data_IF_350769644056
#
_entry.id   IF_350769644056
#
_cell.length_a   1.000
_cell.length_b   1.000
_cell.length_c   1.000
_cell.angle_alpha   90.00
_cell.angle_beta   90.00
_cell.angle_gamma   90.00
#
_symmetry.space_group_name_H-M   'P 1'
#
loop_
_entity.id
_entity.type
_entity.pdbx_description
1 polymer ?
#
# COMPACT_ATOMS: atom_id res chain seq x y z
N UNK A 1 -36.23 65.71 -32.93
CA UNK A 1 -35.95 64.52 -33.05
C UNK A 1 -35.41 63.41 -32.91
N UNK A 2 -33.87 64.39 -32.70
CA UNK A 2 -33.12 63.11 -31.70
C UNK A 2 -32.85 62.90 -30.59
N UNK A 3 -33.42 63.37 -30.00
CA UNK A 3 -33.35 63.39 -28.14
C UNK A 3 -34.18 62.46 -28.01
N UNK A 4 -35.50 61.73 -28.93
CA UNK A 4 -36.50 61.10 -28.30
C UNK A 4 -35.59 59.69 -29.01
N UNK A 5 -35.12 59.84 -30.31
CA UNK A 5 -34.24 58.64 -31.04
C UNK A 5 -33.01 58.21 -29.46
N UNK A 6 -32.18 59.15 -29.36
CA UNK A 6 -31.40 58.44 -27.65
C UNK A 6 -32.15 57.98 -27.00
N UNK A 7 -33.19 58.29 -26.41
CA UNK A 7 -34.29 57.77 -25.61
C UNK A 7 -34.60 56.25 -25.66
N UNK A 8 -35.08 56.24 -26.80
CA UNK A 8 -35.62 54.70 -27.27
C UNK A 8 -34.06 53.89 -27.34
N UNK A 9 -32.82 54.09 -27.80
CA UNK A 9 -31.96 53.78 -27.53
C UNK A 9 -31.35 53.36 -26.90
N UNK A 10 -31.19 53.67 -25.74
CA UNK A 10 -30.91 53.92 -24.07
C UNK A 10 -32.04 52.79 -23.40
N UNK A 11 -33.12 52.78 -23.84
CA UNK A 11 -34.30 51.91 -23.47
C UNK A 11 -33.66 50.45 -23.88
N UNK A 12 -33.89 50.49 -25.21
CA UNK A 12 -33.24 49.61 -25.95
C UNK A 12 -32.05 48.33 -25.36
N UNK A 13 -30.84 49.37 -25.21
CA UNK A 13 -29.23 48.85 -24.47
C UNK A 13 -29.74 48.38 -23.48
N UNK A 14 -30.72 49.32 -21.97
CA UNK A 14 -31.15 48.50 -20.50
C UNK A 14 -31.81 47.67 -20.80
N UNK A 15 -32.40 47.69 -21.86
CA UNK A 15 -33.18 45.73 -22.10
C UNK A 15 -32.12 44.56 -22.35
N UNK A 16 -31.76 44.55 -23.13
CA UNK A 16 -30.29 43.94 -23.68
C UNK A 16 -29.10 43.78 -22.64
N UNK A 17 -29.00 44.75 -22.08
CA UNK A 17 -28.06 44.72 -20.61
C UNK A 17 -28.86 43.63 -19.61
N UNK A 18 -29.96 43.71 -19.11
CA UNK A 18 -31.18 42.97 -18.34
C UNK A 18 -31.45 41.99 -18.95
N UNK A 19 -31.60 41.39 -19.88
CA UNK A 19 -31.74 40.36 -20.36
C UNK A 19 -30.04 39.37 -20.64
N UNK A 20 -29.12 39.76 -20.91
CA UNK A 20 -27.68 39.12 -20.99
C UNK A 20 -27.50 38.68 -19.36
N UNK A 21 -27.91 39.89 -18.87
CA UNK A 21 -27.32 39.50 -17.06
C UNK A 21 -28.48 38.67 -16.17
N UNK A 22 -29.91 38.27 -16.82
CA UNK A 22 -30.34 36.62 -16.21
C UNK A 22 -29.79 35.57 -16.93
N UNK A 23 -29.55 35.67 -18.11
CA UNK A 23 -28.67 34.37 -18.98
C UNK A 23 -27.59 33.97 -18.50
N UNK A 24 -26.88 35.09 -17.79
CA UNK A 24 -25.40 34.81 -16.93
C UNK A 24 -25.51 34.30 -15.72
N UNK A 25 -26.71 34.61 -15.26
CA UNK A 25 -27.05 34.53 -13.82
C UNK A 25 -27.31 32.90 -14.15
N UNK A 26 -28.18 32.46 -14.55
CA UNK A 26 -28.77 31.05 -15.00
C UNK A 26 -27.47 30.19 -15.49
N UNK A 27 -26.46 30.58 -16.43
CA UNK A 27 -25.48 29.30 -16.70
C UNK A 27 -24.47 29.66 -14.88
N UNK A 28 -24.45 30.59 -14.32
CA UNK A 28 -23.27 30.66 -13.12
C UNK A 28 -24.20 29.33 -11.98
N UNK A 29 -25.41 29.47 -11.88
CA UNK A 29 -26.68 28.88 -10.84
C UNK A 29 -26.74 27.38 -11.87
N UNK A 30 -26.48 27.12 -13.24
CA UNK A 30 -27.01 25.77 -13.27
C UNK A 30 -25.57 25.20 -12.95
N UNK A 31 -24.29 25.93 -13.07
CA UNK A 31 -22.97 25.28 -12.94
C UNK A 31 -22.76 24.68 -11.27
N UNK A 32 -23.25 26.10 -10.44
CA UNK A 32 -22.82 25.64 -9.18
C UNK A 32 -24.05 24.40 -9.09
N UNK A 33 -25.55 24.42 -9.25
CA UNK A 33 -26.02 23.70 -8.76
C UNK A 33 -25.75 21.63 -9.26
N UNK A 34 -24.95 22.21 -10.49
CA UNK A 34 -24.49 20.81 -11.39
C UNK A 34 -23.15 20.51 -10.34
N UNK A 35 -22.61 20.87 -10.13
CA UNK A 35 -21.18 21.08 -8.83
C UNK A 35 -21.97 20.48 -7.21
N UNK A 36 -22.28 20.90 -6.92
CA UNK A 36 -23.59 20.43 -5.84
C UNK A 36 -24.36 19.48 -6.00
N UNK A 37 -24.99 18.92 -7.38
CA UNK A 37 -25.59 17.49 -7.43
C UNK A 37 -24.32 16.50 -7.16
N UNK A 38 -23.26 16.46 -8.13
CA UNK A 38 -22.24 15.90 -8.22
C UNK A 38 -21.64 15.31 -6.80
N UNK A 39 -21.39 16.63 -6.39
CA UNK A 39 -20.80 16.91 -4.18
C UNK A 39 -21.76 15.47 -3.49
N UNK A 40 -22.79 16.14 -3.75
CA UNK A 40 -24.01 15.21 -3.23
C UNK A 40 -24.08 13.86 -3.51
N UNK A 41 -23.89 13.56 -4.82
CA UNK A 41 -23.84 12.06 -5.68
C UNK A 41 -22.62 11.29 -5.06
N UNK A 42 -21.36 12.01 -5.01
CA UNK A 42 -20.06 11.51 -4.48
C UNK A 42 -20.20 11.14 -2.83
N UNK A 43 -20.83 12.46 -2.11
CA UNK A 43 -20.99 12.41 -0.66
C UNK A 43 -22.08 10.78 -0.06
N UNK A 44 -23.33 10.57 -0.81
CA UNK A 44 -24.00 9.72 -0.96
C UNK A 44 -23.68 8.32 -1.42
N UNK A 45 -21.91 8.14 -1.61
CA UNK A 45 -21.95 6.95 -2.21
C UNK A 45 -21.28 5.84 -0.79
N UNK A 46 -21.84 5.02 -0.64
CA UNK A 46 -21.30 4.46 0.99
C UNK A 46 -19.80 3.73 0.47
N UNK A 47 -18.83 4.00 1.33
CA UNK A 47 -17.54 3.77 0.72
C UNK A 47 -17.40 2.23 1.32
N UNK A 48 -17.43 1.48 0.16
CA UNK A 48 -16.56 0.18 1.09
C UNK A 48 -15.64 -0.27 1.92
N UNK A 49 -15.37 -0.99 3.34
CA UNK A 49 -14.55 -1.28 3.74
C UNK A 49 -13.21 -1.92 3.45
N UNK A 50 -12.45 -1.06 2.64
CA UNK A 50 -11.17 -1.48 2.44
C UNK A 50 -11.10 -2.83 3.35
N UNK A 51 -10.73 -3.94 3.04
CA UNK A 51 -10.23 -5.18 3.35
C UNK A 51 -9.05 -5.19 3.32
N UNK A 52 -7.98 -5.17 4.13
CA UNK A 52 -6.83 -5.13 4.43
C UNK A 52 -5.75 -6.95 3.71
N UNK A 53 -5.59 -6.78 2.50
CA UNK A 53 -5.35 -8.46 2.12
C UNK A 53 -4.99 -9.27 3.23
N UNK A 54 -5.94 -9.97 3.39
CA UNK A 54 -5.28 -11.19 4.09
C UNK A 54 -4.45 -12.23 3.92
N UNK A 55 -3.54 -12.77 4.61
CA UNK A 55 -2.09 -13.47 4.12
C UNK A 55 -3.26 -15.26 5.34
N UNK A 56 -3.36 -16.12 4.42
CA UNK A 56 -3.84 -17.47 4.66
C UNK A 56 -2.84 -18.02 4.90
N UNK A 57 -1.69 -18.62 3.91
CA UNK A 57 -0.59 -19.14 4.38
C UNK A 57 1.17 -18.23 4.47
N UNK A 58 1.74 -18.93 5.30
CA UNK A 58 3.05 -18.48 4.93
C UNK A 58 3.98 -19.86 4.50
N UNK A 59 5.37 -19.78 4.07
CA UNK A 59 6.29 -20.27 3.78
C UNK A 59 7.71 -20.08 3.48
N UNK A 60 8.85 -20.86 3.83
CA UNK A 60 9.90 -20.35 3.76
C UNK A 60 10.09 -20.75 2.21
N UNK A 61 11.15 -19.70 1.41
CA UNK A 61 11.69 -19.50 -0.09
C UNK A 61 13.01 -19.29 0.00
N UNK A 62 13.68 -20.31 0.47
CA UNK A 62 14.92 -20.33 1.15
C UNK A 62 15.90 -20.87 -0.27
N UNK A 63 16.85 -19.56 -0.49
CA UNK A 63 17.84 -20.11 -1.67
C UNK A 63 19.22 -21.22 -1.25
N UNK A 64 19.43 -21.62 -0.60
CA UNK A 64 20.24 -22.44 -0.08
C UNK A 64 19.91 -23.78 1.09
N UNK A 65 20.74 -24.40 0.73
CA UNK A 65 20.54 -25.58 2.15
C UNK A 65 21.35 -25.35 3.66
N UNK A 66 22.61 -24.18 3.34
CA UNK A 66 23.10 -24.15 4.95
C UNK A 66 23.45 -22.64 4.29
N UNK A 67 23.43 -21.96 6.08
CA UNK A 67 23.89 -20.76 5.99
C UNK A 67 25.17 -20.08 6.66
N UNK A 68 25.83 -18.99 6.04
CA UNK A 68 26.77 -18.89 6.37
C UNK A 68 27.05 -18.07 8.12
N UNK A 69 28.25 -18.22 8.14
CA UNK A 69 28.81 -17.42 9.45
C UNK A 69 29.68 -16.00 9.09
N UNK A 70 29.85 -15.36 9.93
CA UNK A 70 29.63 -14.06 9.75
C UNK A 70 29.05 -13.25 8.91
N UNK A 71 28.13 -13.46 8.78
CA UNK A 71 27.18 -12.32 7.84
C UNK A 71 25.56 -12.57 7.92
N UNK A 72 24.86 -12.14 6.99
CA UNK A 72 23.64 -11.35 7.11
C UNK A 72 22.93 -12.50 6.19
N UNK A 73 21.93 -13.54 6.83
CA UNK A 73 21.82 -14.51 5.94
C UNK A 73 20.03 -13.89 5.84
N UNK A 74 19.61 -13.65 4.70
CA UNK A 74 18.47 -13.01 4.17
C UNK A 74 17.54 -14.51 4.25
N UNK A 75 16.58 -14.09 4.89
CA UNK A 75 15.32 -15.24 5.39
C UNK A 75 14.18 -15.00 4.43
N UNK A 76 13.83 -15.66 3.21
CA UNK A 76 12.82 -15.51 2.50
C UNK A 76 11.53 -15.71 3.16
N UNK A 77 10.44 -15.25 3.52
CA UNK A 77 9.29 -15.76 3.42
C UNK A 77 8.04 -15.30 2.65
N UNK A 78 7.43 -16.22 2.33
CA UNK A 78 6.01 -15.57 1.35
C UNK A 78 4.99 -15.62 1.85
N UNK A 79 4.15 -15.35 1.66
CA UNK A 79 2.75 -15.31 2.42
C UNK A 79 2.05 -15.51 0.89
N UNK A 80 0.98 -16.25 1.09
CA UNK A 80 -0.47 -16.47 -0.01
C UNK A 80 -1.43 -15.30 0.28
N UNK A 81 -1.92 -14.56 -0.38
CA UNK A 81 -2.65 -13.53 -0.26
C UNK A 81 -3.96 -14.51 -0.53
N UNK A 82 -5.04 -14.12 -0.04
CA UNK A 82 -6.49 -14.26 -0.59
C UNK A 82 -7.22 -14.05 -2.18
N UNK A 83 -5.83 -13.66 -3.05
CA UNK A 83 -6.42 -13.76 -4.36
C UNK A 83 -5.09 -14.41 -4.77
N UNK A 84 -4.77 -15.71 -4.62
CA UNK A 84 -3.85 -16.16 -4.51
C UNK A 84 -2.40 -16.08 -5.83
N UNK A 85 -2.07 -14.86 -5.19
CA UNK A 85 -0.98 -14.82 -4.95
C UNK A 85 0.48 -14.67 -4.11
N UNK A 86 1.64 -15.53 -4.41
CA UNK A 86 2.44 -15.13 -3.03
C UNK A 86 3.39 -13.86 -3.19
N UNK A 87 3.55 -13.37 -1.63
CA UNK A 87 4.43 -12.10 -1.68
C UNK A 87 5.00 -12.18 -0.76
N UNK A 88 6.40 -11.87 -1.24
CA UNK A 88 7.60 -12.06 0.25
C UNK A 88 6.64 -10.73 1.06
N UNK A 89 7.06 -11.34 2.36
CA UNK A 89 6.95 -10.53 3.66
C UNK A 89 8.12 -10.00 4.52
N UNK A 90 8.06 -9.13 5.10
CA UNK A 90 8.99 -8.17 5.83
C UNK A 90 8.88 -8.29 7.28
N UNK A 91 9.81 -8.19 8.29
CA UNK A 91 10.21 -7.78 9.56
C UNK A 91 8.66 -7.31 10.06
N UNK A 92 7.82 -6.08 9.37
CA UNK A 92 6.78 -5.60 9.47
C UNK A 92 5.53 -6.27 9.28
N UNK A 93 5.49 -7.57 8.69
CA UNK A 93 4.05 -8.72 9.07
C UNK A 93 4.96 -10.08 9.72
N UNK A 94 6.09 -10.07 10.12
CA UNK A 94 6.41 -11.32 10.85
C UNK A 94 7.03 -10.99 11.91
N UNK A 95 6.94 -11.83 12.86
CA UNK A 95 7.93 -11.71 14.17
C UNK A 95 9.23 -13.08 13.53
N UNK A 96 10.39 -12.64 13.24
CA UNK A 96 11.16 -13.80 13.26
C UNK A 96 11.32 -13.71 14.75
N UNK A 97 12.03 -15.46 14.85
CA UNK A 97 13.07 -16.16 16.07
C UNK A 97 13.77 -17.21 15.53
N UNK A 98 14.80 -17.30 16.43
CA UNK A 98 16.07 -18.53 15.81
C UNK A 98 16.58 -18.92 17.51
N UNK A 99 16.89 -20.33 17.22
CA UNK A 99 17.26 -21.10 18.29
C UNK A 99 19.03 -20.06 19.28
N UNK A 100 19.74 -19.82 18.31
CA UNK A 100 20.61 -19.53 18.97
C UNK A 100 21.40 -17.82 18.32
N UNK A 101 20.32 -17.08 17.58
CA UNK A 101 21.22 -16.20 16.49
C UNK A 101 20.06 -15.13 17.21
N UNK A 102 20.37 -14.18 16.43
CA UNK A 102 19.45 -12.74 16.25
C UNK A 102 19.16 -12.65 15.15
N UNK A 103 17.89 -11.75 14.75
CA UNK A 103 16.85 -11.27 13.46
C UNK A 103 17.61 -9.89 13.65
N UNK A 104 17.87 -9.06 12.45
CA UNK A 104 18.23 -7.52 11.90
C UNK A 104 17.29 -7.66 10.81
N UNK A 105 15.54 -7.39 11.04
CA UNK A 105 14.72 -7.29 9.86
C UNK A 105 14.71 -8.90 9.18
N UNK A 106 14.67 -8.94 8.14
CA UNK A 106 14.35 -10.55 7.90
C UNK A 106 15.90 -11.30 7.51
N UNK A 107 16.68 -10.67 8.53
CA UNK A 107 18.55 -11.44 7.99
C UNK A 107 18.98 -11.99 9.12
N UNK A 108 18.61 -13.36 9.13
CA UNK A 108 19.63 -13.62 10.25
C UNK A 108 21.00 -13.67 10.53
N UNK A 109 21.24 -12.72 11.54
CA UNK A 109 23.07 -12.45 11.81
C UNK A 109 23.56 -13.85 12.64
N UNK A 110 24.65 -14.64 11.63
CA UNK A 110 25.26 -15.31 12.52
C UNK A 110 26.61 -14.92 13.10
N UNK A 111 27.02 -15.23 14.51
CA UNK A 111 28.55 -15.05 14.75
C UNK A 111 29.79 -15.68 13.73
N UNK A 112 30.63 -14.87 13.71
CA UNK A 112 31.66 -15.46 12.41
C UNK A 112 32.37 -16.69 13.67
N UNK A 113 32.23 -16.85 15.20
CA UNK A 113 32.81 -17.98 15.82
C UNK A 113 31.80 -18.45 16.24
N UNK A 114 30.32 -18.64 15.84
CA UNK A 114 29.42 -19.54 15.98
C UNK A 114 29.71 -20.96 15.51
N UNK A 115 29.52 -21.96 16.84
CA UNK A 115 30.00 -23.20 16.94
C UNK A 115 29.15 -24.27 16.85
N UNK A 116 27.28 -23.81 16.83
CA UNK A 116 26.45 -24.72 16.43
C UNK A 116 26.46 -25.21 15.01
N UNK A 117 26.00 -26.23 14.69
CA UNK A 117 25.65 -27.04 13.27
C UNK A 117 24.57 -26.73 12.75
N UNK A 118 23.70 -25.87 13.16
CA UNK A 118 22.32 -26.03 12.49
C UNK A 118 21.30 -24.90 13.54
N UNK A 119 20.62 -24.11 12.71
CA UNK A 119 19.67 -23.15 13.64
C UNK A 119 18.51 -23.65 13.40
N UNK A 120 17.33 -23.25 14.25
CA UNK A 120 15.82 -23.54 13.95
C UNK A 120 15.34 -22.10 13.82
N UNK A 121 14.45 -21.67 12.51
CA UNK A 121 14.11 -20.11 12.41
C UNK A 121 12.00 -20.96 12.57
N UNK A 122 12.00 -19.74 13.12
CA UNK A 122 10.60 -19.36 13.61
C UNK A 122 10.14 -18.18 12.92
N UNK A 123 9.22 -18.54 11.60
CA UNK A 123 8.38 -16.87 11.36
C UNK A 123 7.00 -16.95 12.07
N UNK A 124 6.55 -16.23 12.52
CA UNK A 124 5.13 -16.10 13.23
C UNK A 124 4.53 -14.96 12.34
N UNK A 125 2.98 -14.82 11.88
CA UNK A 125 2.73 -13.64 11.49
C UNK A 125 1.99 -13.24 12.33
N UNK A 126 2.46 -11.80 12.77
CA UNK A 126 1.92 -10.53 13.82
C UNK A 126 0.31 -10.69 13.94
N UNK A 127 -0.38 -10.23 12.69
CA UNK A 127 -1.64 -9.90 13.05
C UNK A 127 -2.17 -11.61 12.89
N UNK A 128 -2.03 -12.60 13.00
CA UNK A 128 -2.56 -13.44 12.79
C UNK A 128 -1.71 -15.11 13.63
N UNK A 129 -1.58 -14.78 14.69
CA UNK A 129 0.12 -15.82 15.05
C UNK A 129 -0.09 -17.39 15.61
N UNK A 130 -1.45 -17.75 15.08
CA UNK A 130 -1.91 -19.41 14.72
C UNK A 130 -1.08 -19.46 13.69
N UNK A 131 -0.81 -18.34 12.89
CA UNK A 131 0.33 -19.07 11.46
C UNK A 131 1.39 -18.49 11.93
N UNK A 132 1.98 -19.71 12.08
CA UNK A 132 3.60 -19.41 12.16
C UNK A 132 4.60 -21.25 11.75
N UNK A 133 5.70 -20.99 10.82
CA UNK A 133 6.03 -22.30 10.28
C UNK A 133 7.43 -21.78 11.12
N UNK A 134 8.40 -23.21 10.98
CA UNK A 134 9.53 -23.78 11.55
C UNK A 134 10.06 -24.01 10.51
N UNK A 135 11.89 -23.56 10.30
CA UNK A 135 12.50 -24.82 9.75
C UNK A 135 13.79 -24.98 10.29
N UNK A 136 14.24 -26.20 10.50
CA UNK A 136 15.74 -25.92 10.75
C UNK A 136 16.95 -26.29 9.53
N UNK A 137 17.91 -25.54 9.83
CA UNK A 137 18.78 -25.25 8.56
C UNK A 137 19.89 -25.42 9.25
N UNK A 138 20.92 -25.97 8.28
CA UNK A 138 22.31 -26.13 8.31
C UNK A 138 23.52 -25.18 8.25
N UNK A 139 24.65 -25.52 9.65
CA UNK A 139 25.19 -24.18 9.00
C UNK A 139 26.57 -24.67 8.17
N UNK A 140 27.25 -24.27 7.17
CA UNK A 140 28.42 -24.56 5.89
C UNK A 140 29.63 -24.19 7.32
N UNK A 141 30.27 -25.51 6.90
CA UNK A 141 31.44 -25.53 7.71
C UNK A 141 32.47 -25.99 6.84
N UNK A 142 32.39 -25.87 5.36
CA UNK A 142 33.66 -25.43 4.64
C UNK A 142 33.56 -23.92 4.30
N UNK A 143 34.90 -22.94 3.88
CA UNK A 143 34.61 -21.56 3.66
C UNK A 143 34.38 -21.42 2.01
N UNK A 144 33.80 -20.47 1.54
CA UNK A 144 33.58 -20.65 0.32
C UNK A 144 34.99 -20.93 -0.33
N UNK A 145 35.06 -21.40 -1.92
CA UNK A 145 36.31 -21.53 -2.67
C UNK A 145 36.99 -20.27 -2.46
N UNK A 146 37.98 -19.93 -2.88
CA UNK A 146 38.48 -18.96 -3.56
C UNK A 146 38.21 -18.58 -4.80
N UNK A 147 37.73 -17.45 -5.28
CA UNK A 147 37.42 -16.70 -6.69
C UNK A 147 38.23 -16.48 -7.61
#
# INVERSE_FOLDING_TARGET
MEYSRRQKEMLTIKRIVHFASHLHLNNIMYRRMRIALLALFIGLMPGQPLKAQQVDSIAFHLYTDSLKKGTHNYINVDGLQSNGRWLPLTDKELEFRSSDCYFLGNNLVIPADFKGKKITITAILRNKTALHIERTIWIKILPDPDL
#
